data_IF_922011568631
#
_entry.id   IF_922011568631
#
_cell.length_a   1.000
_cell.length_b   1.000
_cell.length_c   1.000
_cell.angle_alpha   90.00
_cell.angle_beta   90.00
_cell.angle_gamma   90.00
#
_symmetry.space_group_name_H-M   'P 1'
#
loop_
_entity.id
_entity.type
_entity.pdbx_description
1 polymer ?
#
# COMPACT_ATOMS: atom_id res chain seq x y z
N UNK A 1 -15.28 2.66 -26.38
CA UNK A 1 -16.68 2.84 -26.57
C UNK A 1 -16.50 4.23 -25.76
N UNK A 2 -16.96 5.38 -26.02
CA UNK A 2 -17.51 6.60 -25.15
C UNK A 2 -18.38 6.14 -24.54
N UNK A 3 -18.62 6.30 -23.02
CA UNK A 3 -20.33 6.13 -22.49
C UNK A 3 -20.41 7.33 -22.06
N UNK A 4 -21.29 8.21 -22.68
CA UNK A 4 -21.76 10.05 -21.80
C UNK A 4 -22.32 9.65 -20.70
N UNK A 5 -21.90 10.32 -19.68
CA UNK A 5 -22.95 9.84 -18.23
C UNK A 5 -22.68 11.37 -18.28
N UNK A 6 -24.31 11.39 -18.04
CA UNK A 6 -24.93 12.67 -17.90
C UNK A 6 -24.97 13.23 -16.39
N UNK A 7 -24.34 13.97 -16.08
CA UNK A 7 -24.18 14.57 -14.06
C UNK A 7 -25.45 13.39 -13.29
N UNK A 8 -24.58 12.44 -12.38
CA UNK A 8 -24.80 12.44 -11.03
C UNK A 8 -24.39 11.62 -10.51
N UNK A 9 -23.64 11.82 -9.27
CA UNK A 9 -22.45 11.20 -8.46
C UNK A 9 -23.30 9.87 -8.41
N UNK A 10 -24.75 9.59 -7.58
CA UNK A 10 -24.96 8.91 -7.51
C UNK A 10 -24.91 7.35 -8.74
N UNK A 11 -24.86 7.69 -9.88
CA UNK A 11 -24.79 6.64 -11.24
C UNK A 11 -23.60 6.51 -11.10
N UNK A 12 -22.33 6.99 -10.44
CA UNK A 12 -20.95 6.08 -10.11
C UNK A 12 -20.66 5.50 -9.14
N UNK A 13 -21.40 5.86 -8.21
CA UNK A 13 -21.43 4.94 -6.64
C UNK A 13 -21.91 3.82 -7.04
N UNK A 14 -21.00 3.06 -6.35
CA UNK A 14 -21.52 1.30 -7.28
C UNK A 14 -21.51 0.60 -8.60
N UNK A 15 -20.58 1.48 -9.58
CA UNK A 15 -20.30 0.18 -10.68
C UNK A 15 -19.45 -0.07 -10.37
N UNK A 16 -19.36 -1.87 -10.44
CA UNK A 16 -18.52 -2.80 -10.05
C UNK A 16 -17.70 -2.76 -11.77
N UNK A 17 -16.38 -3.12 -11.84
CA UNK A 17 -16.02 -3.60 -13.04
C UNK A 17 -15.91 -5.47 -12.99
N UNK A 18 -16.28 -5.55 -13.85
CA UNK A 18 -16.34 -7.57 -14.21
C UNK A 18 -14.97 -7.33 -14.53
N UNK A 19 -14.09 -8.33 -13.83
CA UNK A 19 -12.75 -8.93 -13.75
C UNK A 19 -12.39 -9.95 -15.24
N UNK A 20 -13.64 -10.45 -15.58
CA UNK A 20 -13.44 -11.50 -16.51
C UNK A 20 -13.68 -10.95 -17.61
N UNK A 21 -13.79 -9.41 -18.30
CA UNK A 21 -14.66 -8.81 -19.17
C UNK A 21 -13.60 -8.01 -19.09
N UNK A 22 -12.54 -7.29 -20.65
CA UNK A 22 -12.05 -6.33 -21.11
C UNK A 22 -13.25 -4.93 -21.52
N UNK A 23 -13.13 -3.82 -21.18
CA UNK A 23 -11.47 -3.38 -20.64
C UNK A 23 -11.75 -3.10 -18.99
N UNK A 24 -10.45 -3.14 -18.34
CA UNK A 24 -10.29 -2.68 -16.88
C UNK A 24 -10.49 -1.67 -16.23
N UNK A 25 -10.16 -0.80 -17.14
CA UNK A 25 -9.44 0.78 -17.00
C UNK A 25 -10.62 1.25 -18.62
N UNK A 26 -11.23 2.48 -17.54
CA UNK A 26 -12.05 3.25 -18.46
C UNK A 26 -12.36 4.73 -18.18
N UNK A 27 -12.00 5.65 -19.13
CA UNK A 27 -12.46 7.23 -18.90
C UNK A 27 -13.85 7.27 -19.20
N UNK A 28 -14.22 7.91 -18.54
CA UNK A 28 -15.70 8.07 -18.42
C UNK A 28 -16.00 9.82 -18.34
N UNK A 29 -16.13 10.57 -19.69
CA UNK A 29 -16.43 12.04 -19.74
C UNK A 29 -17.93 12.42 -19.20
N UNK A 30 -17.23 13.47 -18.18
CA UNK A 30 -19.19 14.48 -17.49
C UNK A 30 -18.83 15.75 -18.09
N UNK A 31 -20.02 16.17 -18.81
CA UNK A 31 -20.40 17.26 -19.46
C UNK A 31 -21.14 18.19 -18.19
N UNK A 32 -20.80 19.44 -17.87
CA UNK A 32 -21.58 20.01 -16.74
C UNK A 32 -21.45 21.31 -17.30
N UNK A 33 -22.07 22.54 -16.72
CA UNK A 33 -22.41 24.21 -16.96
C UNK A 33 -20.49 24.49 -16.71
N UNK A 34 -20.20 24.44 -16.12
CA UNK A 34 -18.43 24.44 -15.11
C UNK A 34 -17.15 23.92 -16.10
N UNK A 35 -17.92 23.06 -17.39
CA UNK A 35 -16.59 22.17 -17.85
C UNK A 35 -17.12 20.60 -18.16
N UNK A 36 -15.60 20.35 -18.26
CA UNK A 36 -15.71 18.67 -18.67
C UNK A 36 -14.50 18.84 -17.74
N UNK A 37 -15.64 17.62 -16.74
CA UNK A 37 -15.07 16.50 -15.76
C UNK A 37 -14.81 14.97 -16.49
N UNK A 38 -13.71 14.64 -15.89
CA UNK A 38 -13.42 12.99 -16.20
C UNK A 38 -13.43 12.14 -15.12
N UNK A 39 -13.73 11.24 -15.10
CA UNK A 39 -13.85 9.68 -13.88
C UNK A 39 -12.80 8.96 -14.74
N UNK A 40 -11.72 9.09 -14.13
CA UNK A 40 -10.95 7.27 -14.27
C UNK A 40 -11.14 6.17 -13.44
N UNK A 41 -11.74 5.74 -14.11
CA UNK A 41 -12.26 3.88 -13.28
C UNK A 41 -11.32 2.94 -13.61
N UNK A 42 -10.79 1.94 -12.78
CA UNK A 42 -10.22 1.13 -13.08
C UNK A 42 -10.13 -0.16 -11.91
N UNK A 43 -9.98 -1.02 -12.04
CA UNK A 43 -9.74 -1.84 -11.27
C UNK A 43 -8.12 -1.84 -10.81
N UNK A 44 -7.75 -2.20 -9.68
CA UNK A 44 -6.11 -2.12 -9.08
C UNK A 44 -5.57 -3.12 -9.38
N UNK A 45 -5.94 -4.22 -9.93
CA UNK A 45 -4.82 -5.19 -10.42
C UNK A 45 -4.08 -4.87 -12.01
N UNK A 46 -4.47 -3.49 -12.48
CA UNK A 46 -4.20 -2.80 -13.55
C UNK A 46 -3.08 -2.17 -13.66
N UNK A 47 -3.45 -0.99 -12.46
CA UNK A 47 -2.55 0.04 -12.03
C UNK A 47 -2.32 0.04 -10.68
N UNK A 48 -1.14 0.36 -9.99
CA UNK A 48 -0.63 0.69 -8.55
C UNK A 48 -0.90 2.65 -9.05
N UNK A 49 -0.44 2.61 -7.37
CA UNK A 49 -0.49 4.02 -7.12
C UNK A 49 0.49 5.06 -8.47
N UNK A 50 1.74 4.59 -8.61
CA UNK A 50 2.85 4.63 -9.39
C UNK A 50 2.30 4.46 -10.75
N UNK A 51 2.03 3.57 -11.24
CA UNK A 51 1.12 3.53 -12.51
C UNK A 51 0.61 5.02 -13.05
N UNK A 52 -0.05 4.93 -11.98
CA UNK A 52 -1.54 6.44 -12.36
C UNK A 52 -0.74 7.25 -12.01
N UNK A 53 0.36 7.83 -11.49
CA UNK A 53 0.91 9.20 -11.69
C UNK A 53 1.46 9.57 -13.12
N UNK A 54 2.33 8.14 -13.63
CA UNK A 54 2.76 8.11 -15.14
C UNK A 54 1.80 8.61 -15.70
N UNK A 55 0.39 8.10 -16.18
CA UNK A 55 -0.87 8.00 -16.76
C UNK A 55 -1.11 9.78 -16.49
N UNK A 56 -1.18 10.27 -15.34
CA UNK A 56 -1.83 11.47 -15.34
C UNK A 56 -0.82 12.20 -15.73
N UNK A 57 0.47 12.65 -15.87
CA UNK A 57 1.75 12.76 -16.05
C UNK A 57 1.35 12.68 -17.94
N UNK A 58 1.02 11.53 -18.43
CA UNK A 58 1.06 11.49 -19.82
C UNK A 58 -0.05 12.44 -20.49
N UNK A 59 -1.49 12.47 -19.35
CA UNK A 59 -2.37 12.94 -20.11
C UNK A 59 -2.18 14.31 -20.56
N UNK A 60 -1.41 15.05 -18.87
CA UNK A 60 -1.18 16.43 -18.95
C UNK A 60 -0.45 16.98 -20.42
N UNK A 61 0.62 16.00 -20.63
CA UNK A 61 1.08 16.25 -21.47
C UNK A 61 0.72 16.50 -23.23
N UNK A 62 -0.15 15.51 -23.37
CA UNK A 62 -1.47 15.55 -24.42
C UNK A 62 -1.93 16.80 -24.50
N UNK A 63 -2.42 16.93 -23.16
CA UNK A 63 -3.60 18.42 -22.97
C UNK A 63 -2.55 19.58 -23.32
N UNK A 64 -1.38 19.57 -23.49
CA UNK A 64 -0.52 20.84 -23.40
C UNK A 64 0.63 20.51 -25.00
N UNK A 65 -0.06 19.82 -25.91
CA UNK A 65 0.45 19.57 -27.06
C UNK A 65 1.97 18.84 -26.89
N UNK A 66 2.30 18.46 -25.38
CA UNK A 66 4.22 18.02 -25.86
C UNK A 66 3.70 16.22 -26.20
N UNK A 67 4.39 16.19 -26.57
CA UNK A 67 5.04 14.12 -26.60
C UNK A 67 5.65 13.79 -24.95
N UNK A 68 4.92 12.70 -24.94
CA UNK A 68 5.43 12.47 -23.45
C UNK A 68 6.52 11.76 -23.83
N UNK A 69 7.60 11.76 -22.74
CA UNK A 69 9.22 11.36 -22.71
C UNK A 69 9.69 9.70 -22.74
N UNK A 70 10.06 9.53 -23.37
CA UNK A 70 10.64 8.15 -23.60
C UNK A 70 9.77 7.03 -24.18
N UNK A 71 10.00 5.78 -24.57
CA UNK A 71 9.23 4.63 -24.76
C UNK A 71 8.83 4.13 -23.94
N UNK A 72 7.38 3.45 -24.15
CA UNK A 72 6.64 3.07 -23.11
C UNK A 72 7.40 1.51 -22.58
N UNK A 73 7.28 1.62 -21.39
CA UNK A 73 8.00 0.11 -20.82
C UNK A 73 7.39 -0.53 -20.67
N UNK A 74 7.16 -2.21 -21.27
CA UNK A 74 6.18 -3.19 -21.12
C UNK A 74 5.86 -3.88 -19.97
N UNK A 75 5.36 -4.31 -19.57
CA UNK A 75 4.70 -4.92 -17.91
C UNK A 75 5.26 -6.34 -18.16
N UNK A 76 5.20 -6.95 -19.39
CA UNK A 76 6.01 -7.99 -19.31
C UNK A 76 7.62 -8.07 -18.80
N UNK A 77 8.15 -7.48 -18.84
CA UNK A 77 9.67 -7.78 -19.01
C UNK A 77 9.96 -7.36 -17.15
N UNK A 78 9.12 -6.84 -16.62
CA UNK A 78 8.33 -7.04 -14.65
C UNK A 78 8.30 -8.21 -14.61
N UNK A 79 7.13 -8.74 -15.15
CA UNK A 79 6.24 -10.22 -15.20
C UNK A 79 7.40 -11.34 -15.16
N UNK A 80 8.23 -11.10 -16.47
CA UNK A 80 9.34 -12.05 -16.85
C UNK A 80 10.51 -11.94 -15.57
N UNK A 81 10.80 -11.20 -15.07
CA UNK A 81 11.62 -10.79 -13.85
C UNK A 81 11.18 -11.70 -13.07
N UNK A 82 9.32 -11.15 -12.67
CA UNK A 82 9.27 -11.90 -10.97
C UNK A 82 9.04 -13.42 -10.88
N UNK A 83 8.70 -14.04 -13.24
CA UNK A 83 8.97 -15.17 -12.77
C UNK A 83 10.28 -16.36 -12.95
N UNK A 84 11.58 -15.42 -13.99
CA UNK A 84 12.89 -16.13 -14.03
C UNK A 84 13.42 -15.64 -12.68
N UNK A 85 13.43 -14.52 -11.53
CA UNK A 85 14.36 -14.54 -10.85
C UNK A 85 14.13 -15.78 -9.61
N UNK A 86 13.87 -15.16 -8.39
CA UNK A 86 13.68 -16.26 -7.42
C UNK A 86 12.69 -17.00 -7.61
N UNK A 87 13.06 -18.77 -7.60
CA UNK A 87 11.62 -19.96 -7.78
C UNK A 87 11.08 -20.00 -6.57
N UNK A 88 9.89 -20.55 -6.92
CA UNK A 88 9.00 -20.83 -6.16
C UNK A 88 9.24 -21.31 -5.00
N UNK A 89 10.26 -22.31 -5.65
CA UNK A 89 10.74 -23.39 -3.96
C UNK A 89 11.83 -22.29 -3.61
N UNK A 90 12.23 -21.74 -3.19
CA UNK A 90 13.16 -20.69 -2.77
C UNK A 90 12.33 -19.48 -1.68
N UNK A 91 11.26 -19.36 -2.23
CA UNK A 91 9.82 -18.55 -1.90
C UNK A 91 9.41 -19.64 -0.50
N UNK A 92 8.45 -20.36 -1.13
CA UNK A 92 8.03 -21.37 -0.24
C UNK A 92 9.33 -22.28 1.25
N UNK A 93 10.34 -22.12 0.90
CA UNK A 93 11.64 -22.22 2.16
C UNK A 93 11.35 -21.39 2.70
N UNK A 94 11.63 -19.97 2.29
CA UNK A 94 11.31 -18.82 2.85
C UNK A 94 9.99 -18.84 4.32
N UNK A 95 9.24 -18.66 3.51
CA UNK A 95 7.83 -18.97 4.00
C UNK A 95 7.88 -19.99 5.21
N UNK A 96 8.02 -20.84 5.10
CA UNK A 96 8.00 -22.36 5.62
C UNK A 96 9.31 -21.47 7.22
N UNK A 97 10.41 -21.11 7.06
CA UNK A 97 11.25 -20.96 7.81
C UNK A 97 10.44 -19.37 8.77
N UNK A 98 10.00 -18.84 8.24
CA UNK A 98 9.13 -17.70 8.47
C UNK A 98 7.90 -17.67 8.94
N UNK A 99 7.24 -18.24 8.85
CA UNK A 99 5.36 -18.33 9.48
C UNK A 99 5.25 -20.05 9.48
N UNK A 100 6.51 -21.37 9.33
CA UNK A 100 5.70 -22.57 9.90
C UNK A 100 4.90 -22.96 10.93
N UNK A 101 5.69 -21.89 11.74
CA UNK A 101 5.11 -22.38 13.38
C UNK A 101 4.29 -21.63 14.08
N UNK A 102 3.24 -20.57 13.24
CA UNK A 102 1.98 -20.07 12.89
C UNK A 102 0.88 -20.70 12.78
N UNK A 103 0.54 -20.93 14.30
CA UNK A 103 -0.81 -21.69 13.74
C UNK A 103 -2.07 -21.04 14.73
N UNK A 104 -2.06 -19.45 14.07
CA UNK A 104 -2.96 -18.81 15.03
C UNK A 104 -2.98 -17.36 13.96
N UNK A 105 -3.79 -17.30 13.40
CA UNK A 105 -4.17 -15.73 12.66
C UNK A 105 -3.79 -14.46 13.56
N UNK A 106 -3.69 -12.97 13.21
CA UNK A 106 -3.57 -12.18 14.13
C UNK A 106 -4.37 -11.03 13.27
N UNK A 107 -5.01 -11.33 14.46
CA UNK A 107 -6.52 -10.70 13.93
C UNK A 107 -6.57 -9.27 15.36
N UNK A 108 -6.36 -8.00 14.82
CA UNK A 108 -6.05 -7.22 15.79
C UNK A 108 -8.11 -6.99 15.88
N UNK A 109 -8.60 -6.69 17.46
CA UNK A 109 -9.86 -6.39 18.02
C UNK A 109 -10.65 -7.39 17.41
N UNK A 110 -10.18 -8.51 16.91
CA UNK A 110 -11.15 -10.29 16.68
C UNK A 110 -11.12 -10.11 15.25
N UNK A 111 -11.25 -8.82 14.51
CA UNK A 111 -12.02 -9.18 13.26
C UNK A 111 -11.25 -9.94 12.17
N UNK A 112 -11.52 -11.05 11.79
CA UNK A 112 -11.57 -11.51 10.71
C UNK A 112 -11.65 -11.76 9.05
N UNK A 113 -13.06 -11.14 8.78
CA UNK A 113 -13.60 -10.52 8.00
C UNK A 113 -12.73 -9.56 7.06
N UNK A 114 -12.53 -10.17 5.80
CA UNK A 114 -11.73 -9.99 4.89
C UNK A 114 -12.71 -9.45 3.28
N UNK A 115 -14.01 -9.72 3.79
CA UNK A 115 -15.11 -10.06 1.99
C UNK A 115 -16.27 -8.42 2.75
N UNK A 116 -15.74 -7.63 3.42
CA UNK A 116 -16.93 -6.84 3.61
C UNK A 116 -17.33 -5.95 2.79
N UNK A 117 -17.81 -6.81 2.20
CA UNK A 117 -19.08 -5.90 0.85
C UNK A 117 -19.99 -5.03 1.05
N UNK A 118 -19.33 -3.40 0.98
CA UNK A 118 -20.22 -2.22 1.41
C UNK A 118 -20.07 -2.30 2.87
N UNK A 119 -19.01 -2.82 3.47
CA UNK A 119 -18.48 -2.25 4.76
C UNK A 119 -18.70 -0.80 5.16
N UNK A 120 -19.28 -0.26 5.95
CA UNK A 120 -19.15 1.01 6.80
C UNK A 120 -17.79 1.82 7.37
N UNK A 121 -16.63 1.83 6.73
CA UNK A 121 -15.02 2.12 6.75
C UNK A 121 -14.89 3.92 6.93
N UNK A 122 -14.16 3.71 7.96
CA UNK A 122 -14.21 5.03 8.33
C UNK A 122 -12.94 5.47 8.11
N UNK A 123 -12.48 6.54 7.46
CA UNK A 123 -11.32 7.37 7.32
C UNK A 123 -10.59 8.22 8.40
N UNK A 124 -9.49 8.72 8.66
CA UNK A 124 -9.14 9.92 9.12
C UNK A 124 -7.65 9.85 9.26
N UNK A 125 -6.81 10.73 8.71
CA UNK A 125 -5.10 10.75 8.89
C UNK A 125 -4.95 12.25 9.75
N UNK A 126 -3.80 11.83 10.13
CA UNK A 126 -3.21 12.64 11.06
C UNK A 126 -1.62 12.90 10.58
N UNK A 127 -1.05 14.16 11.10
CA UNK A 127 0.25 14.46 10.47
C UNK A 127 1.24 14.37 12.27
N UNK A 128 2.46 13.48 12.16
CA UNK A 128 2.97 13.92 12.91
C UNK A 128 3.89 14.82 12.98
N UNK A 129 3.81 15.37 14.37
CA UNK A 129 4.96 16.65 14.52
C UNK A 129 6.39 16.67 14.28
N UNK A 130 6.63 18.05 13.63
CA UNK A 130 7.88 17.77 12.98
C UNK A 130 9.44 17.52 13.71
N UNK A 131 8.77 17.87 15.05
CA UNK A 131 10.12 17.62 15.72
C UNK A 131 9.93 16.06 15.98
N UNK A 132 8.95 15.32 16.71
CA UNK A 132 8.57 13.84 16.48
C UNK A 132 9.12 13.01 15.16
N UNK A 133 8.96 13.34 13.87
CA UNK A 133 9.75 13.20 12.63
C UNK A 133 11.39 13.29 12.49
N UNK A 134 11.52 14.63 13.07
CA UNK A 134 13.34 15.13 13.03
C UNK A 134 13.65 13.70 14.34
N UNK A 135 13.43 13.47 15.60
CA UNK A 135 13.44 12.56 16.30
C UNK A 135 13.45 11.14 15.98
N UNK A 136 12.76 11.01 14.99
CA UNK A 136 12.32 9.23 14.68
C UNK A 136 13.35 9.15 13.47
N UNK A 137 14.28 10.21 12.25
CA UNK A 137 15.46 10.10 11.74
C UNK A 137 16.35 10.34 12.22
N UNK A 138 16.56 10.86 13.40
CA UNK A 138 17.44 11.07 14.41
C UNK A 138 17.95 9.09 14.49
N UNK A 139 16.67 8.68 15.13
CA UNK A 139 17.14 7.00 15.74
C UNK A 139 17.08 6.83 14.47
N UNK A 140 16.51 6.41 13.86
CA UNK A 140 17.08 5.21 12.79
C UNK A 140 18.40 5.24 12.10
N UNK A 141 18.77 6.83 11.88
CA UNK A 141 20.12 6.81 11.96
C UNK A 141 20.99 6.49 12.80
N UNK A 142 20.94 6.44 14.05
CA UNK A 142 22.03 5.82 15.34
C UNK A 142 21.20 4.22 15.41
N UNK A 143 20.42 3.99 14.97
CA UNK A 143 20.39 2.53 14.59
C UNK A 143 20.50 1.63 13.46
N UNK A 144 21.14 2.73 12.54
CA UNK A 144 21.37 2.07 11.17
C UNK A 144 20.74 1.60 10.73
N UNK A 145 19.29 1.82 10.45
CA UNK A 145 18.04 1.24 10.10
C UNK A 145 17.11 2.49 9.19
N UNK A 146 16.31 2.15 8.48
CA UNK A 146 15.14 2.44 7.38
C UNK A 146 14.36 3.63 8.31
N UNK A 147 13.95 4.50 8.22
CA UNK A 147 12.41 5.24 8.96
C UNK A 147 11.46 3.84 8.96
N UNK A 148 11.35 3.35 7.90
CA UNK A 148 10.54 2.65 7.27
C UNK A 148 10.31 1.47 8.42
N UNK A 149 11.83 1.23 8.98
CA UNK A 149 11.92 -0.09 10.43
C UNK A 149 10.72 0.34 11.35
N UNK A 150 11.62 1.57 11.37
CA UNK A 150 10.77 2.28 13.14
C UNK A 150 9.48 2.40 12.90
N UNK A 151 8.48 2.45 11.75
CA UNK A 151 6.96 2.50 11.74
C UNK A 151 6.32 1.28 11.53
N UNK A 152 7.14 0.39 10.81
CA UNK A 152 6.88 -1.03 11.23
C UNK A 152 6.56 -1.54 12.64
N UNK A 153 7.76 -1.47 13.17
CA UNK A 153 7.46 -1.83 14.92
C UNK A 153 6.55 -1.31 15.91
N UNK A 154 6.64 -0.01 15.39
CA UNK A 154 5.19 1.22 16.05
C UNK A 154 3.97 0.30 15.55
N UNK A 155 3.91 -0.48 14.27
CA UNK A 155 2.79 -0.66 13.92
C UNK A 155 2.84 -2.17 14.28
N UNK A 156 3.72 -3.03 14.61
CA UNK A 156 3.77 -4.59 14.96
C UNK A 156 3.42 -4.26 16.97
N UNK A 157 3.87 -2.99 17.40
CA UNK A 157 3.17 -2.54 18.90
C UNK A 157 2.34 -2.65 18.56
N UNK A 158 0.92 -1.76 18.20
CA UNK A 158 -0.14 -1.79 18.31
C UNK A 158 -1.33 -2.69 17.74
N UNK A 159 -0.60 -3.59 16.62
CA UNK A 159 -1.29 -4.72 16.50
C UNK A 159 -1.02 -5.67 17.38
N UNK A 160 0.16 -5.61 18.08
CA UNK A 160 0.21 -6.63 19.29
C UNK A 160 -0.75 -6.14 20.35
N UNK A 161 -1.11 -5.04 20.46
CA UNK A 161 -1.71 -4.53 21.81
C UNK A 161 -2.78 -4.81 21.80
N UNK A 162 -3.72 -4.83 20.25
CA UNK A 162 -4.61 -4.80 19.76
C UNK A 162 -5.49 -6.39 19.54
N UNK A 163 -4.34 -7.51 19.51
CA UNK A 163 -4.65 -8.48 19.04
C UNK A 163 -4.22 -9.46 20.23
N UNK A 164 -3.68 -8.94 21.57
CA UNK A 164 -3.51 -9.58 22.81
C UNK A 164 -2.43 -10.56 22.68
N UNK A 165 -1.56 -10.24 21.69
CA UNK A 165 -0.36 -11.44 21.28
C UNK A 165 1.10 -10.45 21.00
N UNK A 166 2.17 -10.93 21.63
CA UNK A 166 3.78 -10.22 21.21
C UNK A 166 4.48 -10.90 19.54
N UNK A 167 3.68 -12.00 19.72
CA UNK A 167 4.27 -12.66 18.19
C UNK A 167 3.14 -12.46 17.17
N UNK A 168 3.03 -11.49 16.07
CA UNK A 168 2.05 -11.17 15.43
C UNK A 168 2.79 -11.00 13.89
N UNK A 169 1.67 -11.09 13.30
CA UNK A 169 2.37 -11.47 11.19
C UNK A 169 0.69 -10.21 11.24
N UNK A 170 1.52 -9.47 9.87
CA UNK A 170 0.30 -8.46 9.66
C UNK A 170 1.25 -8.18 8.31
N UNK A 171 -0.10 -7.63 7.08
CA UNK A 171 0.43 -7.57 5.89
C UNK A 171 1.12 -6.39 5.28
N UNK A 172 2.38 -5.88 5.33
CA UNK A 172 3.52 -4.96 4.28
C UNK A 172 3.54 -4.77 3.28
N UNK A 173 3.02 -3.81 2.63
CA UNK A 173 2.72 -3.36 1.29
C UNK A 173 3.97 -3.18 0.49
N UNK A 174 4.98 -4.33 -0.20
CA UNK A 174 5.71 -3.78 -0.58
C UNK A 174 5.46 -3.26 -2.72
N UNK A 175 6.77 -2.68 -2.96
CA UNK A 175 7.18 -1.59 -3.51
C UNK A 175 6.70 -2.58 -5.47
N UNK A 176 7.78 -3.77 -5.20
CA UNK A 176 7.75 -4.85 -6.62
C UNK A 176 8.52 -4.00 -7.84
N UNK A 177 8.80 -2.62 -7.73
CA UNK A 177 9.58 -1.94 -8.55
C UNK A 177 11.25 -1.45 -8.31
N UNK A 178 11.62 -2.46 -6.83
CA UNK A 178 13.35 -1.78 -6.60
C UNK A 178 14.06 -2.93 -7.37
N UNK A 179 13.52 -4.04 -7.50
CA UNK A 179 14.07 -5.05 -8.67
C UNK A 179 13.75 -4.85 -10.26
N UNK A 180 12.92 -3.65 -10.71
CA UNK A 180 12.38 -3.85 -11.73
C UNK A 180 13.01 -3.36 -12.99
N UNK A 181 14.62 -3.20 -12.85
CA UNK A 181 15.09 -2.52 -13.66
C UNK A 181 15.22 -1.80 -14.43
N UNK A 182 15.45 -1.23 -15.57
CA UNK A 182 15.79 0.12 -15.85
C UNK A 182 13.96 0.49 -16.63
N UNK A 183 13.85 1.45 -16.58
CA UNK A 183 12.49 2.41 -16.51
C UNK A 183 10.79 1.11 -15.93
N UNK A 184 11.35 0.99 -14.71
CA UNK A 184 10.49 0.55 -14.31
C UNK A 184 9.61 1.62 -13.25
N UNK A 185 10.28 2.54 -13.08
CA UNK A 185 9.47 4.00 -12.05
C UNK A 185 8.20 4.33 -13.50
N UNK A 186 8.41 4.00 -14.81
CA UNK A 186 7.39 4.63 -15.83
C UNK A 186 6.78 3.65 -16.52
N UNK A 187 6.92 2.26 -15.90
CA UNK A 187 5.98 0.91 -16.74
C UNK A 187 4.65 1.28 -15.97
N UNK A 188 3.92 1.12 -16.95
CA UNK A 188 2.42 0.92 -16.28
C UNK A 188 2.18 -0.50 -16.03
N UNK A 189 1.21 -0.83 -14.93
CA UNK A 189 1.58 -1.94 -14.22
C UNK A 189 1.07 -2.14 -12.60
N UNK A 190 0.76 -3.80 -12.53
CA UNK A 190 0.83 -3.63 -10.92
C UNK A 190 1.86 -4.31 -10.50
N UNK A 191 2.46 -2.87 -9.99
CA UNK A 191 4.13 -4.21 -9.22
C UNK A 191 3.67 -4.28 -8.01
N UNK A 192 3.30 -3.38 -6.80
CA UNK A 192 3.02 -3.79 -5.51
C UNK A 192 1.86 -4.92 -5.37
N UNK A 193 2.76 -5.81 -4.30
CA UNK A 193 2.61 -6.78 -3.54
C UNK A 193 2.29 -6.70 -1.90
N UNK A 194 1.59 -7.16 -1.19
CA UNK A 194 1.28 -7.49 0.08
C UNK A 194 1.49 -8.45 0.37
N UNK A 195 2.83 -8.74 1.46
CA UNK A 195 3.54 -10.06 1.78
C UNK A 195 3.43 -9.96 3.68
N UNK A 196 3.00 -10.75 4.47
CA UNK A 196 3.07 -11.51 5.54
C UNK A 196 4.08 -11.01 6.28
N UNK A 197 4.57 -10.12 7.44
CA UNK A 197 5.49 -9.64 7.91
C UNK A 197 5.28 -10.36 9.28
N UNK A 198 6.19 -11.11 10.11
CA UNK A 198 6.28 -11.66 11.31
C UNK A 198 7.18 -10.87 12.12
N UNK A 199 6.64 -10.61 13.16
CA UNK A 199 7.43 -10.05 14.07
C UNK A 199 7.48 -11.03 15.81
N UNK A 200 8.19 -11.53 16.65
CA UNK A 200 8.20 -11.67 17.39
C UNK A 200 8.63 -10.76 18.44
N UNK A 201 7.71 -10.26 19.63
CA UNK A 201 8.05 -9.08 20.29
C UNK A 201 8.62 -9.52 21.55
N UNK A 202 8.64 -10.44 22.16
CA UNK A 202 8.12 -11.20 23.59
C UNK A 202 9.75 -11.24 23.94
N UNK A 203 9.91 -10.27 25.00
CA UNK A 203 11.27 -10.35 26.01
C UNK A 203 11.91 -9.75 25.50
N UNK A 204 11.68 -8.98 23.94
CA UNK A 204 13.04 -8.02 23.17
C UNK A 204 13.04 -7.20 24.21
N UNK A 205 14.09 -5.91 24.13
CA UNK A 205 14.38 -4.84 24.49
C UNK A 205 13.96 -3.89 23.16
N UNK A 206 13.95 -2.41 22.81
CA UNK A 206 13.33 -1.96 21.93
C UNK A 206 14.39 -1.50 21.18
N UNK A 207 15.75 -2.05 21.18
CA UNK A 207 16.77 -2.05 20.73
C UNK A 207 16.74 -3.31 19.45
N UNK A 208 16.62 -4.34 20.50
CA UNK A 208 16.87 -5.75 19.68
C UNK A 208 15.60 -6.09 18.52
N UNK A 209 14.42 -5.27 19.42
CA UNK A 209 12.97 -5.37 18.88
C UNK A 209 13.38 -4.12 17.14
N UNK A 210 13.65 -3.29 17.39
CA UNK A 210 14.51 -1.98 16.15
C UNK A 210 15.06 -3.08 15.05
N UNK A 211 16.14 -3.85 15.51
CA UNK A 211 17.02 -4.63 14.75
C UNK A 211 16.28 -5.73 14.15
N UNK A 212 15.51 -6.19 14.99
CA UNK A 212 15.05 -7.48 14.47
C UNK A 212 14.21 -7.06 13.03
N UNK A 213 13.45 -6.07 13.45
CA UNK A 213 12.27 -5.41 12.66
C UNK A 213 12.70 -5.66 11.08
N UNK A 214 14.19 -4.53 11.34
CA UNK A 214 15.03 -3.72 10.10
C UNK A 214 15.46 -5.56 9.59
N UNK A 215 15.95 -6.05 9.43
CA UNK A 215 16.55 -7.47 9.88
C UNK A 215 15.35 -8.44 8.67
N UNK A 216 13.77 -8.58 9.11
CA UNK A 216 12.86 -8.90 8.50
C UNK A 216 12.17 -8.34 7.76
N UNK A 217 12.15 -7.14 7.71
CA UNK A 217 11.93 -6.55 6.25
C UNK A 217 12.63 -6.61 5.45
N UNK A 218 14.44 -6.37 5.19
CA UNK A 218 15.28 -6.38 4.47
C UNK A 218 15.02 -8.10 3.74
N UNK A 219 14.91 -9.07 5.26
CA UNK A 219 14.98 -10.31 3.82
C UNK A 219 13.14 -10.52 3.28
N UNK A 220 12.16 -10.16 3.73
CA UNK A 220 11.15 -9.92 2.68
C UNK A 220 11.03 -9.24 1.70
N UNK A 221 12.23 -8.15 1.51
CA UNK A 221 12.14 -7.75 0.02
C UNK A 221 12.89 -8.45 -0.90
N UNK A 222 13.89 -9.37 -0.44
CA UNK A 222 14.15 -10.57 -1.67
C UNK A 222 12.99 -11.22 -2.09
N UNK A 223 12.05 -11.41 -0.90
CA UNK A 223 10.72 -12.09 -1.73
C UNK A 223 9.78 -11.41 -1.99
N UNK A 224 10.09 -10.18 -2.49
CA UNK A 224 9.00 -8.85 -3.08
C UNK A 224 7.89 -9.37 -3.72
N UNK A 225 8.34 -10.62 -4.74
CA UNK A 225 7.34 -11.27 -5.69
C UNK A 225 6.78 -12.56 -5.32
N UNK A 226 6.96 -12.81 -4.43
CA UNK A 226 6.32 -14.22 -3.86
C UNK A 226 4.64 -13.81 -3.75
N UNK A 227 3.92 -15.45 -4.10
CA UNK A 227 2.35 -14.95 -3.42
C UNK A 227 2.43 -14.81 -2.40
N UNK A 228 1.44 -13.98 -1.73
CA UNK A 228 0.68 -14.38 -0.48
C UNK A 228 -0.39 -15.11 -0.19
N UNK A 229 -0.95 -16.43 -1.35
CA UNK A 229 -1.56 -17.39 -1.35
C UNK A 229 -0.19 -18.54 -1.14
N UNK A 230 0.67 -18.32 -1.98
CA UNK A 230 1.96 -19.07 -1.03
C UNK A 230 1.88 -18.88 0.56
N UNK A 231 2.50 -17.54 1.01
CA UNK A 231 3.06 -17.30 1.95
C UNK A 231 1.85 -18.02 3.31
N UNK A 232 0.93 -17.45 3.33
CA UNK A 232 -0.30 -18.43 3.89
C UNK A 232 -0.38 -19.75 3.71
N UNK A 233 -0.24 -20.73 2.47
CA UNK A 233 0.44 -21.85 3.04
C UNK A 233 1.20 -22.45 3.51
N UNK A 234 2.11 -21.43 3.65
CA UNK A 234 3.36 -22.05 4.29
C UNK A 234 3.23 -21.60 5.70
N UNK A 235 2.14 -21.04 6.32
CA UNK A 235 1.73 -21.02 8.05
C UNK A 235 0.89 -22.16 8.70
N UNK A 236 0.59 -22.76 9.75
CA UNK A 236 0.38 -23.33 10.31
C UNK A 236 -1.95 -23.39 10.11
N UNK A 237 -1.77 -21.87 9.49
CA UNK A 237 -3.47 -21.33 9.84
C UNK A 237 -4.31 -22.11 8.63
N UNK A 238 -5.42 -22.19 9.20
CA UNK A 238 -5.94 -23.25 8.10
C UNK A 238 -6.77 -22.61 7.20
N UNK A 239 -6.98 -22.81 5.91
CA UNK A 239 -7.72 -21.81 5.28
C UNK A 239 -9.45 -22.37 5.47
N UNK A 240 -10.18 -21.11 5.34
CA UNK A 240 -10.28 -19.86 4.50
C UNK A 240 -9.78 -19.02 5.94
N UNK A 241 -9.68 -19.70 6.79
CA UNK A 241 -9.30 -18.32 7.99
C UNK A 241 -7.59 -17.34 7.31
N UNK A 242 -8.17 -15.85 7.27
CA UNK A 242 -6.42 -15.22 6.27
C UNK A 242 -5.81 -15.53 7.87
N UNK A 243 -4.93 -15.07 7.48
CA UNK A 243 -3.21 -15.26 8.78
C UNK A 243 -3.63 -13.64 8.94
N UNK A 244 -3.47 -12.63 8.72
CA UNK A 244 -3.79 -11.50 9.18
C UNK A 244 -4.95 -10.60 8.50
N UNK A 245 -5.47 -9.96 9.38
CA UNK A 245 -6.67 -8.73 9.10
C UNK A 245 -6.43 -7.10 8.78
N UNK A 246 -5.01 -7.25 9.28
CA UNK A 246 -4.37 -5.35 9.36
C UNK A 246 -3.05 -5.61 8.38
N UNK A 247 -3.10 -4.12 7.79
CA UNK A 247 -2.06 -3.91 6.93
C UNK A 247 -1.48 -2.86 6.93
N UNK A 248 -0.30 -2.51 6.91
CA UNK A 248 0.45 -1.54 6.86
C UNK A 248 1.12 -1.14 5.17
N UNK A 249 1.09 0.36 4.56
CA UNK A 249 1.41 0.79 3.66
C UNK A 249 2.77 1.94 4.32
N UNK A 250 3.76 1.75 4.10
CA UNK A 250 4.94 2.59 4.41
C UNK A 250 5.35 3.16 2.51
N UNK A 251 5.04 4.77 2.09
CA UNK A 251 5.16 4.98 1.34
C UNK A 251 6.50 6.34 1.53
N UNK A 252 7.16 6.14 0.72
CA UNK A 252 8.14 7.43 0.43
C UNK A 252 7.22 8.34 -0.05
N UNK A 253 6.75 9.05 0.03
CA UNK A 253 6.24 10.72 -0.32
C UNK A 253 7.41 10.99 -1.33
N UNK A 254 6.59 11.94 -2.53
CA UNK A 254 7.70 13.08 -2.80
C UNK A 254 8.28 14.06 -1.99
N UNK A 255 9.43 14.59 -2.27
CA UNK A 255 10.33 15.63 -1.91
C UNK A 255 9.46 16.83 -1.92
N UNK A 256 9.95 18.16 -0.75
CA UNK A 256 8.62 19.16 -2.04
C UNK A 256 8.64 19.47 -3.25
N UNK A 257 10.17 19.42 -3.15
CA UNK A 257 10.42 19.73 -4.99
C UNK A 257 9.94 18.99 -6.00
N UNK A 258 9.67 17.59 -5.81
CA UNK A 258 8.71 16.02 -6.28
C UNK A 258 7.52 16.73 -6.44
N UNK A 259 7.18 17.41 -4.87
CA UNK A 259 5.59 17.82 -4.97
C UNK A 259 4.96 18.85 -5.29
N UNK A 260 6.15 20.08 -5.52
CA UNK A 260 5.57 21.33 -6.11
C UNK A 260 6.52 20.79 -7.88
N UNK A 261 7.13 19.80 -8.67
CA UNK A 261 6.73 19.35 -9.96
C UNK A 261 5.45 19.00 -10.12
N UNK A 262 5.29 17.85 -8.96
CA UNK A 262 3.49 17.30 -9.17
C UNK A 262 2.66 18.23 -9.28
N UNK A 263 2.73 19.68 -8.70
CA UNK A 263 1.50 20.55 -8.82
C UNK A 263 1.57 21.18 -9.80
N UNK A 264 2.98 21.73 -10.42
CA UNK A 264 3.29 22.01 -11.61
C UNK A 264 2.73 20.83 -12.79
N UNK A 265 2.71 19.65 -12.50
CA UNK A 265 2.98 18.62 -13.35
C UNK A 265 0.81 18.44 -13.78
N UNK A 266 0.15 19.12 -12.63
CA UNK A 266 -0.71 18.67 -13.13
C UNK A 266 -1.86 20.18 -13.03
N UNK A 267 -0.77 21.09 -14.11
CA UNK A 267 -1.80 22.66 -14.13
C UNK A 267 -2.64 22.37 -14.77
N UNK A 268 -3.47 22.77 -14.65
CA UNK A 268 -4.78 22.28 -15.90
C UNK A 268 -5.39 21.21 -15.17
N UNK A 269 -5.41 20.43 -14.19
CA UNK A 269 -5.80 19.25 -14.14
C UNK A 269 -6.64 19.52 -12.33
N UNK A 270 -7.59 19.59 -11.70
CA UNK A 270 -7.64 19.36 -11.07
C UNK A 270 -8.19 17.93 -10.37
N UNK A 271 -7.19 17.46 -9.29
CA UNK A 271 -7.71 15.95 -9.29
C UNK A 271 -8.82 15.58 -7.37
N UNK A 272 -10.25 15.21 -7.98
CA UNK A 272 -10.47 15.07 -7.53
C UNK A 272 -10.59 14.06 -5.98
N UNK A 273 -10.74 14.23 -4.90
CA UNK A 273 -11.13 12.93 -4.08
C UNK A 273 -11.86 12.04 -4.75
N UNK A 274 -11.08 10.65 -4.57
CA UNK A 274 -11.39 9.21 -5.50
C UNK A 274 -11.87 8.41 -4.29
N UNK A 275 -13.06 8.22 -3.86
CA UNK A 275 -13.49 6.70 -2.87
C UNK A 275 -12.87 5.26 -3.58
N UNK A 276 -12.29 4.73 -2.64
CA UNK A 276 -11.56 3.45 -2.70
C UNK A 276 -11.95 2.51 -1.33
N UNK A 277 -11.95 1.46 -1.13
CA UNK A 277 -12.26 0.42 0.07
C UNK A 277 -11.19 -0.38 -0.19
N UNK A 278 -10.13 -0.83 0.75
CA UNK A 278 -8.99 -1.61 1.07
C UNK A 278 -10.36 -2.54 1.53
N UNK A 279 -9.12 -3.92 0.74
CA UNK A 279 -9.09 -5.60 1.04
C UNK A 279 -9.79 -5.64 2.49
N UNK A 280 -8.57 -4.75 3.49
CA UNK A 280 -8.37 -5.64 5.05
C UNK A 280 -9.50 -4.66 5.80
N UNK A 281 -9.73 -5.34 6.79
CA UNK A 281 -10.29 -4.44 8.21
C UNK A 281 -10.09 -3.52 8.30
N UNK A 282 -8.10 -3.83 8.56
CA UNK A 282 -7.40 -2.37 9.21
C UNK A 282 -6.71 -2.12 8.07
N UNK A 283 -6.30 -0.82 7.33
CA UNK A 283 -5.49 -0.59 6.72
C UNK A 283 -4.72 0.99 6.92
N UNK A 284 -3.57 0.85 7.49
CA UNK A 284 -2.89 1.99 7.53
C UNK A 284 -1.76 2.64 6.40
N UNK A 285 -1.57 3.62 6.10
CA UNK A 285 -0.99 4.19 5.19
C UNK A 285 -0.11 5.34 5.89
N UNK A 286 1.49 5.42 5.64
CA UNK A 286 2.68 5.87 6.41
C UNK A 286 2.93 6.45 4.80
N UNK A 287 2.80 7.80 5.23
CA UNK A 287 3.59 8.94 3.59
C UNK A 287 4.78 9.70 4.28
N UNK A 288 6.01 9.33 4.09
CA UNK A 288 7.13 9.79 4.35
C UNK A 288 7.21 10.87 3.24
N UNK A 289 7.29 11.97 4.03
CA UNK A 289 6.96 13.63 3.06
C UNK A 289 8.19 14.28 2.68
N UNK A 290 9.31 13.26 3.73
CA UNK A 290 10.74 13.85 3.75
C UNK A 290 10.93 15.00 5.07
N UNK A 291 9.62 15.66 5.00
CA UNK A 291 9.77 16.57 5.76
C UNK A 291 8.46 16.47 7.27
N UNK A 292 7.99 15.26 6.86
CA UNK A 292 7.13 15.25 7.98
C UNK A 292 6.61 13.82 7.70
N UNK A 293 5.59 12.59 8.23
CA UNK A 293 4.90 11.97 8.79
C UNK A 293 3.50 12.37 8.39
N UNK A 294 2.86 11.93 7.10
CA UNK A 294 1.34 11.55 7.79
C UNK A 294 0.74 10.17 7.72
N UNK A 295 0.24 9.86 8.58
CA UNK A 295 -0.22 8.92 9.10
C UNK A 295 -1.84 8.85 8.35
N UNK A 296 -2.67 7.64 7.21
CA UNK A 296 -3.86 7.42 7.21
C UNK A 296 -4.21 6.45 7.68
N UNK A 297 -5.22 5.97 8.31
CA UNK A 297 -6.16 4.79 8.51
C UNK A 297 -7.73 4.84 7.83
N UNK A 298 -7.69 3.47 7.43
CA UNK A 298 -8.99 3.05 6.91
C UNK A 298 -9.35 1.93 7.92
N UNK A 299 -10.25 1.70 8.67
CA UNK A 299 -10.94 0.79 9.32
C UNK A 299 -11.92 0.22 9.26
N UNK A 300 -12.71 -0.64 9.23
CA UNK A 300 -14.08 -1.18 9.78
C UNK A 300 -14.42 -0.77 10.57
N UNK A 301 -15.86 -0.12 11.08
CA UNK A 301 -16.60 0.13 11.81
C UNK A 301 -16.87 -1.53 13.02
N UNK A 302 -16.91 -1.17 13.93
CA UNK A 302 -16.87 -0.25 15.21
C UNK A 302 -15.66 0.87 15.28
N UNK A 303 -14.61 -0.17 14.73
CA UNK A 303 -13.44 0.63 15.03
C UNK A 303 -13.21 2.23 14.58
N UNK A 304 -12.68 2.99 15.82
CA UNK A 304 -12.28 4.50 15.35
C UNK A 304 -11.27 4.40 14.38
N UNK A 305 -11.53 4.90 13.15
CA UNK A 305 -9.89 5.59 12.60
C UNK A 305 -9.13 6.62 13.20
N UNK A 306 -9.33 7.52 13.62
CA UNK A 306 -8.89 8.83 14.29
C UNK A 306 -8.22 7.91 15.34
N UNK A 307 -8.50 7.76 16.25
CA UNK A 307 -8.07 6.83 17.85
C UNK A 307 -6.71 6.09 17.44
N UNK A 308 -6.62 5.51 15.68
CA UNK A 308 -5.50 4.65 15.65
C UNK A 308 -4.50 4.96 15.28
N UNK A 309 -4.72 6.69 14.16
CA UNK A 309 -3.70 6.95 13.89
C UNK A 309 -3.13 7.74 14.65
N UNK A 310 -3.73 7.94 15.68
CA UNK A 310 -3.10 8.58 17.30
C UNK A 310 -2.64 7.98 17.69
N UNK A 311 -2.89 6.81 18.19
CA UNK A 311 -2.05 5.75 18.94
C UNK A 311 -0.85 5.77 18.65
N UNK A 312 -0.66 5.35 16.96
CA UNK A 312 0.44 5.30 15.83
C UNK A 312 1.24 6.50 15.95
N UNK A 313 0.83 7.55 16.01
CA UNK A 313 1.27 8.90 16.71
C UNK A 313 2.49 8.88 17.64
N UNK A 314 1.60 8.13 18.56
CA UNK A 314 2.25 8.20 19.87
C UNK A 314 2.94 7.42 20.22
N UNK A 315 3.24 6.06 19.60
CA UNK A 315 3.82 5.07 19.64
C UNK A 315 5.25 5.20 18.88
N UNK A 316 5.04 6.21 17.88
CA UNK A 316 6.64 6.85 16.80
C UNK A 316 7.28 7.91 17.90
#
# INVERSE_FOLDING_TARGET
ALIEVTSNDAMLAGQRIELASAPLIRLLPIHDAAGVQAVLQFHHIVLDHTAMKVVLAEIRDHLHGQTPAGAPVPYRNYVAQARLGISEAEHEAFFRTELGDVEEPTLPYGLADLQHEGGDFELASTDLATEQYQRLRALARQCGVSAASLVHLAWARLVAATSGKDDVVFGTVLLGRLQGGEGADRALGMFINTLPLRLDLAGLDVRAAVQLTHQRLAALLVHEHASLALAQRCSGVAAPTPLFSAMLNYRHGATEQEQQARDQALEGIEVLPAGGHGNYPISVNVDDLGTGLRITAQVCRPIGARPLCEQLAHVL
#
